data_IF_366416460264
#
_entry.id   IF_366416460264
#
_cell.length_a   1.000
_cell.length_b   1.000
_cell.length_c   1.000
_cell.angle_alpha   90.00
_cell.angle_beta   90.00
_cell.angle_gamma   90.00
#
_symmetry.space_group_name_H-M   'P 1'
#
loop_
_entity.id
_entity.type
_entity.pdbx_description
1 polymer ?
#
# COMPACT_ATOMS: atom_id res chain seq x y z
N UNK A 1 3.68 34.47 -7.65
CA UNK A 1 2.17 34.27 -7.80
C UNK A 1 1.75 32.98 -6.34
N UNK A 2 0.79 33.20 -5.28
CA UNK A 2 0.48 32.03 -4.43
C UNK A 2 0.09 30.66 -5.15
N UNK A 3 0.56 29.50 -5.37
CA UNK A 3 0.31 28.66 -5.57
C UNK A 3 -0.35 27.35 -4.74
N UNK A 4 -1.08 26.28 -5.52
CA UNK A 4 -2.14 25.66 -4.67
C UNK A 4 -0.86 24.79 -3.18
N UNK A 5 0.51 24.52 -3.82
CA UNK A 5 1.26 23.87 -2.77
C UNK A 5 1.13 25.21 -1.32
N UNK A 6 0.99 26.41 -1.26
CA UNK A 6 0.39 27.52 -0.58
C UNK A 6 -0.46 26.82 0.59
N UNK A 7 -1.53 26.10 0.54
CA UNK A 7 -2.74 25.32 1.17
C UNK A 7 -1.91 24.20 1.68
N UNK A 8 -1.73 23.56 1.03
CA UNK A 8 -0.58 22.55 1.74
C UNK A 8 0.07 23.03 2.46
N UNK A 9 1.40 23.58 2.74
CA UNK A 9 2.19 23.98 3.61
C UNK A 9 1.19 24.93 4.95
N UNK A 10 0.22 26.16 4.64
CA UNK A 10 -0.68 26.00 5.97
C UNK A 10 -1.37 25.24 6.05
N UNK A 11 -2.07 24.18 5.46
CA UNK A 11 -2.82 23.64 6.42
C UNK A 11 -1.43 22.54 7.46
N UNK A 12 -0.54 21.93 6.78
CA UNK A 12 -0.04 21.11 7.88
C UNK A 12 0.67 21.90 8.74
N UNK A 13 1.05 23.09 8.45
CA UNK A 13 1.60 23.78 9.91
C UNK A 13 0.74 24.23 10.62
N UNK A 14 -0.73 24.38 10.36
CA UNK A 14 -1.77 24.47 11.25
C UNK A 14 -2.19 23.48 12.12
N UNK A 15 -2.13 22.22 11.50
CA UNK A 15 -2.79 20.83 12.13
C UNK A 15 -1.67 20.42 12.57
N UNK A 16 -0.53 20.06 12.11
CA UNK A 16 0.83 19.07 12.44
C UNK A 16 2.11 19.86 12.92
N UNK A 17 1.59 21.03 12.75
CA UNK A 17 3.24 21.73 13.56
C UNK A 17 4.24 22.33 11.63
N UNK A 18 5.19 22.77 12.09
CA UNK A 18 5.94 23.17 11.43
C UNK A 18 6.88 21.59 10.95
N UNK A 19 7.44 20.81 12.20
CA UNK A 19 7.84 19.62 11.39
C UNK A 19 6.69 18.86 11.68
N UNK A 20 6.71 17.73 11.19
CA UNK A 20 5.82 16.50 11.23
C UNK A 20 6.38 15.11 10.55
N UNK A 21 5.86 14.19 10.72
CA UNK A 21 6.76 12.88 10.54
C UNK A 21 7.01 12.59 8.70
N UNK A 22 5.57 12.33 8.45
CA UNK A 22 5.33 11.79 7.41
C UNK A 22 4.55 12.76 6.17
N UNK A 23 4.93 13.26 5.02
CA UNK A 23 4.74 13.99 3.91
C UNK A 23 4.12 13.01 2.70
N UNK A 24 2.94 12.71 2.15
CA UNK A 24 2.90 11.79 0.98
C UNK A 24 1.77 12.15 -0.02
N UNK A 25 2.10 11.70 -1.13
CA UNK A 25 1.12 12.15 -2.46
C UNK A 25 1.66 11.43 -3.65
N UNK A 26 1.28 11.47 -4.60
CA UNK A 26 1.68 10.83 -5.83
C UNK A 26 2.97 11.11 -6.53
N UNK A 27 3.39 10.03 -7.40
CA UNK A 27 4.75 10.46 -7.96
C UNK A 27 4.62 12.13 -8.63
N UNK A 28 3.85 12.49 -9.35
CA UNK A 28 3.61 13.67 -9.97
C UNK A 28 3.60 15.16 -9.36
N UNK A 29 3.20 14.57 -7.78
CA UNK A 29 3.40 15.83 -6.83
C UNK A 29 4.85 16.02 -6.42
N UNK A 30 5.93 15.33 -6.60
CA UNK A 30 6.95 15.37 -6.11
C UNK A 30 7.71 16.52 -7.12
N UNK A 31 7.57 17.10 -8.00
CA UNK A 31 7.77 18.44 -8.87
C UNK A 31 6.75 18.95 -9.65
N UNK A 32 6.27 20.56 -9.44
CA UNK A 32 7.10 21.33 -8.72
C UNK A 32 6.42 21.61 -7.38
N UNK A 33 5.31 20.62 -7.16
CA UNK A 33 4.50 21.07 -6.06
C UNK A 33 4.76 20.45 -4.36
N UNK A 34 5.42 19.43 -3.80
CA UNK A 34 6.11 19.00 -2.56
C UNK A 34 7.48 19.97 -2.68
N UNK A 35 8.08 20.27 -3.72
CA UNK A 35 9.44 20.98 -3.55
C UNK A 35 8.93 22.36 -3.12
N UNK A 36 8.00 23.29 -3.79
CA UNK A 36 7.13 24.33 -3.52
C UNK A 36 6.87 24.75 -1.90
N UNK A 37 6.25 23.55 -1.47
CA UNK A 37 5.95 22.92 -0.12
C UNK A 37 6.98 23.70 0.99
N UNK A 38 8.06 22.46 0.77
CA UNK A 38 9.58 22.05 0.89
C UNK A 38 10.04 23.54 0.97
N UNK A 39 10.29 24.42 -0.08
CA UNK A 39 11.15 25.85 0.18
C UNK A 39 10.11 26.83 0.74
N UNK A 40 8.97 26.97 0.58
CA UNK A 40 8.03 27.80 1.30
C UNK A 40 8.20 27.83 2.93
N UNK A 41 7.99 26.24 3.22
CA UNK A 41 7.92 25.91 4.36
C UNK A 41 9.01 26.51 5.32
N UNK A 42 10.13 25.40 5.04
CA UNK A 42 11.52 25.82 5.25
C UNK A 42 11.93 27.13 5.29
N UNK A 43 11.29 28.00 4.49
CA UNK A 43 11.99 29.50 4.29
C UNK A 43 10.93 30.23 5.54
N UNK A 44 9.50 30.18 5.77
CA UNK A 44 9.50 30.76 6.93
C UNK A 44 9.50 30.29 8.16
N UNK A 45 9.92 29.13 8.29
CA UNK A 45 10.11 28.71 9.40
C UNK A 45 12.12 27.88 9.38
N UNK A 46 12.96 28.79 9.62
CA UNK A 46 14.13 27.66 9.03
C UNK A 46 14.73 26.90 10.09
N UNK A 47 13.76 26.86 11.30
CA UNK A 47 14.68 25.93 12.43
C UNK A 47 13.77 24.68 12.12
N UNK A 48 13.07 24.89 11.28
CA UNK A 48 11.65 23.27 11.09
C UNK A 48 12.41 22.58 9.97
N UNK A 49 11.95 21.48 10.63
CA UNK A 49 12.46 20.35 9.27
C UNK A 49 11.30 19.95 7.79
N UNK A 50 10.15 20.27 8.10
CA UNK A 50 9.02 20.36 7.39
C UNK A 50 8.43 19.03 7.59
N UNK A 51 9.06 18.08 6.84
CA UNK A 51 8.99 16.32 6.55
C UNK A 51 9.54 15.93 6.79
N UNK A 52 9.76 14.76 7.53
CA UNK A 52 10.84 14.11 8.00
C UNK A 52 10.86 12.76 6.97
N UNK A 53 9.95 12.63 6.60
CA UNK A 53 9.74 11.16 5.30
C UNK A 53 8.98 11.52 4.20
N UNK A 54 9.13 11.26 3.16
CA UNK A 54 8.69 11.73 2.02
C UNK A 54 7.83 10.23 1.53
N UNK A 55 6.32 9.52 0.94
CA UNK A 55 6.05 8.88 0.45
C UNK A 55 5.46 9.15 -0.71
N UNK A 56 5.67 8.60 -2.25
CA UNK A 56 5.27 9.17 -2.80
C UNK A 56 4.90 7.72 -3.95
N UNK A 57 3.55 7.65 -4.07
CA UNK A 57 2.76 6.74 -5.23
C UNK A 57 2.94 6.70 -5.95
N UNK A 58 2.93 5.66 -6.97
CA UNK A 58 2.76 5.67 -8.36
C UNK A 58 1.64 5.75 -9.08
N UNK A 59 1.46 5.77 -10.41
CA UNK A 59 0.06 6.44 -10.97
C UNK A 59 -1.01 5.34 -10.85
N UNK A 60 -2.01 5.53 -10.68
CA UNK A 60 -3.02 4.57 -11.07
C UNK A 60 -3.91 4.84 -12.67
N UNK A 61 -3.95 3.37 -12.88
CA UNK A 61 -3.93 2.90 -14.35
C UNK A 61 -5.49 2.07 -14.43
N UNK A 62 -5.97 2.13 -15.32
CA UNK A 62 -7.25 1.14 -15.32
C UNK A 62 -7.00 0.69 -17.02
N UNK A 63 -7.20 -0.66 -17.25
CA UNK A 63 -6.61 -1.25 -18.36
C UNK A 63 -5.30 -0.78 -19.06
N UNK A 64 -4.67 -0.46 -18.82
CA UNK A 64 -2.95 0.30 -19.25
C UNK A 64 -3.48 1.81 -19.65
N UNK A 65 -4.35 2.27 -19.07
CA UNK A 65 -5.18 3.95 -19.50
C UNK A 65 -5.11 4.58 -18.32
N UNK A 66 -4.76 5.80 -17.98
CA UNK A 66 -4.84 6.72 -16.81
C UNK A 66 -6.13 6.76 -16.69
N UNK A 67 -6.73 6.45 -15.37
CA UNK A 67 -7.85 6.49 -15.22
C UNK A 67 -8.53 7.72 -14.68
N UNK A 68 -9.62 8.44 -15.82
CA UNK A 68 -10.24 9.55 -15.86
C UNK A 68 -11.69 9.70 -15.92
N UNK A 69 -12.83 10.38 -15.26
CA UNK A 69 -13.88 10.47 -15.77
C UNK A 69 -14.51 10.92 -16.85
N UNK A 70 -13.68 11.68 -17.94
CA UNK A 70 -13.93 11.92 -18.95
C UNK A 70 -13.57 10.34 -20.24
N UNK A 71 -12.95 9.45 -19.59
CA UNK A 71 -12.47 8.23 -20.50
C UNK A 71 -13.61 7.16 -19.77
N UNK A 72 -14.42 7.24 -18.93
CA UNK A 72 -15.67 6.41 -18.91
C UNK A 72 -14.55 5.30 -18.03
N UNK A 73 -13.62 5.78 -17.68
CA UNK A 73 -12.52 4.36 -16.78
C UNK A 73 -12.40 4.12 -15.19
N UNK A 74 -13.56 5.43 -14.85
CA UNK A 74 -13.63 5.51 -13.51
C UNK A 74 -14.25 4.69 -12.85
N UNK A 75 -13.70 3.60 -11.69
CA UNK A 75 -14.27 2.99 -10.48
C UNK A 75 -14.32 3.59 -8.92
N UNK A 76 -15.49 3.48 -8.56
CA UNK A 76 -15.41 4.16 -7.15
C UNK A 76 -14.78 2.62 -6.06
N UNK A 77 -14.42 2.49 -5.21
CA UNK A 77 -14.08 1.85 -4.44
C UNK A 77 -15.65 1.30 -3.52
N UNK A 78 -16.24 1.93 -3.48
CA UNK A 78 -17.48 1.69 -3.09
C UNK A 78 -18.55 1.20 -4.25
N UNK A 79 -18.34 1.15 -5.37
CA UNK A 79 -19.01 0.26 -6.57
C UNK A 79 -18.50 -1.30 -6.37
N UNK A 80 -16.77 -1.38 -6.57
CA UNK A 80 -16.18 -2.69 -6.77
C UNK A 80 -16.97 -3.27 -5.59
N UNK A 81 -16.74 -3.12 -3.78
CA UNK A 81 -16.73 -3.74 -2.85
C UNK A 81 -18.60 -4.42 -2.76
N UNK A 82 -19.37 -3.51 -3.53
CA UNK A 82 -20.56 -4.40 -3.55
C UNK A 82 -20.36 -5.54 -4.48
N UNK A 83 -19.35 -5.50 -5.09
CA UNK A 83 -19.28 -7.11 -5.92
C UNK A 83 -18.77 -7.85 -5.75
N UNK A 84 -17.15 -7.32 -4.98
CA UNK A 84 -16.17 -8.12 -4.48
C UNK A 84 -15.76 -7.80 -2.85
N UNK A 85 -15.25 -8.51 -2.09
CA UNK A 85 -14.66 -9.08 -1.05
C UNK A 85 -13.54 -7.76 -0.60
N UNK A 86 -13.85 -6.52 -0.09
CA UNK A 86 -13.26 -5.55 0.07
C UNK A 86 -11.61 -5.97 0.23
N UNK A 87 -11.05 -7.18 1.09
CA UNK A 87 -9.71 -7.92 1.09
C UNK A 87 -9.32 -8.14 0.12
N UNK A 88 -10.13 -8.86 -0.49
CA UNK A 88 -9.73 -8.99 -2.56
C UNK A 88 -8.84 -7.43 -3.01
N UNK A 89 -9.51 -6.36 -2.84
CA UNK A 89 -9.00 -5.15 -3.59
C UNK A 89 -8.03 -4.36 -2.95
N UNK A 90 -7.74 -4.62 -1.60
CA UNK A 90 -6.65 -4.37 -1.03
C UNK A 90 -5.61 -5.48 -1.04
N UNK A 91 -5.68 -6.74 -1.48
CA UNK A 91 -4.53 -7.86 -1.95
C UNK A 91 -4.35 -7.32 -3.07
N UNK A 92 -4.75 -6.81 -3.76
CA UNK A 92 -4.72 -6.54 -5.28
C UNK A 92 -4.45 -5.16 -5.22
N UNK A 93 -3.96 -4.31 -4.68
CA UNK A 93 -3.28 -2.93 -4.02
C UNK A 93 -2.44 -2.95 -3.68
N UNK A 94 -1.62 -4.08 -3.16
CA UNK A 94 -0.39 -4.48 -1.98
C UNK A 94 0.26 -5.53 -2.70
N UNK A 95 -0.10 -5.65 -3.96
CA UNK A 95 0.53 -6.72 -5.11
C UNK A 95 1.41 -6.09 -5.46
N UNK A 96 1.11 -4.93 -5.74
CA UNK A 96 2.21 -3.89 -6.63
C UNK A 96 2.82 -3.20 -5.59
N UNK A 97 4.21 -2.79 -6.12
CA UNK A 97 4.73 -1.65 -4.94
C UNK A 97 4.76 -0.61 -4.86
N UNK A 98 4.17 0.27 -3.67
CA UNK A 98 3.63 1.60 -4.26
C UNK A 98 4.33 2.35 -4.82
N UNK A 99 5.28 2.85 -5.21
CA UNK A 99 6.80 3.48 -6.18
C UNK A 99 5.63 2.94 -7.78
N UNK A 100 5.62 1.66 -7.85
CA UNK A 100 5.44 1.52 -8.98
C UNK A 100 3.79 2.12 -9.76
N UNK A 101 3.58 2.31 -11.02
CA UNK A 101 2.13 2.13 -11.51
C UNK A 101 1.31 1.44 -10.95
N UNK A 102 0.01 1.39 -10.25
CA UNK A 102 -0.32 0.64 -10.02
C UNK A 102 -1.58 0.14 -11.45
N UNK A 103 -1.92 -0.86 -12.41
CA UNK A 103 -2.75 -1.25 -12.84
C UNK A 103 -4.11 -2.24 -12.75
N UNK A 104 -4.96 -1.41 -12.59
CA UNK A 104 -6.50 -2.04 -12.25
C UNK A 104 -6.98 -2.87 -13.00
N UNK A 105 -7.16 -3.71 -13.52
CA UNK A 105 -8.33 -4.55 -14.15
C UNK A 105 -8.88 -5.75 -13.54
N UNK A 106 -10.25 -6.01 -14.36
CA UNK A 106 -11.35 -6.91 -13.22
C UNK A 106 -10.40 -8.18 -13.23
N UNK A 107 -9.63 -8.87 -14.30
CA UNK A 107 -8.87 -9.97 -13.97
C UNK A 107 -8.08 -10.17 -12.81
N UNK A 108 -7.44 -9.05 -12.64
CA UNK A 108 -6.48 -8.69 -11.47
C UNK A 108 -7.05 -8.97 -10.39
N UNK A 109 -8.25 -8.26 -10.07
CA UNK A 109 -9.40 -8.49 -9.05
C UNK A 109 -9.84 -10.03 -8.51
N UNK A 110 -10.12 -10.74 -9.78
CA UNK A 110 -10.67 -12.22 -9.70
C UNK A 110 -9.15 -13.21 -9.38
N UNK A 111 -8.39 -12.76 -9.96
CA UNK A 111 -6.90 -13.47 -9.51
C UNK A 111 -6.55 -12.76 -7.83
N UNK A 112 -6.67 -11.93 -7.55
CA UNK A 112 -6.34 -11.60 -6.16
C UNK A 112 -7.22 -11.95 -5.07
N UNK A 113 -8.48 -12.30 -5.82
CA UNK A 113 -9.63 -13.09 -4.64
C UNK A 113 -9.52 -14.20 -4.82
N UNK A 114 -9.06 -15.06 -5.42
CA UNK A 114 -8.62 -16.81 -5.86
C UNK A 114 -7.55 -16.82 -5.08
N UNK A 115 -6.38 -15.63 -4.46
CA UNK A 115 -5.21 -15.60 -3.97
C UNK A 115 -5.69 -15.51 -2.34
N UNK A 116 -6.48 -14.74 -1.93
CA UNK A 116 -6.96 -14.47 -0.92
C UNK A 116 -7.69 -15.85 -0.42
N UNK A 117 -8.75 -16.52 -1.19
CA UNK A 117 -9.43 -18.04 -0.65
C UNK A 117 -8.08 -19.12 -0.65
N UNK A 118 -7.12 -19.02 -0.78
CA UNK A 118 -5.53 -19.77 -0.67
C UNK A 118 -5.32 -19.80 0.36
N UNK A 119 -5.41 -18.52 0.85
CA UNK A 119 -4.43 -18.11 2.35
C UNK A 119 -5.33 -18.61 3.93
N UNK A 120 -7.41 -18.24 3.18
CA UNK A 120 -8.33 -18.35 4.35
C UNK A 120 -8.50 -20.16 4.33
N UNK A 121 -8.17 -20.93 3.04
CA UNK A 121 -8.21 -21.95 2.70
C UNK A 121 -7.27 -22.98 3.71
N UNK A 122 -5.73 -22.08 3.91
CA UNK A 122 -4.57 -22.64 4.85
C UNK A 122 -4.55 -22.06 6.09
N UNK A 123 -5.37 -21.18 6.31
CA UNK A 123 -5.68 -21.04 7.94
C UNK A 123 -6.62 -21.68 8.39
N UNK A 124 -7.94 -22.12 7.86
CA UNK A 124 -9.34 -22.92 7.83
C UNK A 124 -8.35 -24.29 8.15
N UNK A 125 -7.47 -25.24 7.76
CA UNK A 125 -6.81 -26.26 7.96
C UNK A 125 -6.40 -26.30 9.21
N UNK A 126 -5.36 -25.09 9.02
CA UNK A 126 -4.98 -25.30 11.09
C UNK A 126 -5.76 -24.58 11.84
N UNK A 127 -6.91 -24.34 11.71
CA UNK A 127 -7.80 -23.25 12.97
C UNK A 127 -7.75 -24.01 14.17
N UNK A 128 -7.42 -25.22 14.24
CA UNK A 128 -7.46 -26.21 15.39
C UNK A 128 -6.18 -25.96 15.91
N UNK A 129 -4.81 -25.69 15.47
CA UNK A 129 -3.70 -25.71 15.64
C UNK A 129 -3.41 -24.74 16.65
N UNK A 130 -3.13 -24.71 18.20
CA UNK A 130 -2.41 -23.66 19.03
C UNK A 130 -1.08 -23.46 18.59
N UNK A 131 -1.23 -22.17 17.89
CA UNK A 131 0.40 -21.51 18.11
C UNK A 131 0.99 -20.74 19.69
N UNK A 132 2.11 -21.23 19.54
CA UNK A 132 2.77 -20.22 20.32
C UNK A 132 2.41 -18.87 20.37
N UNK A 133 2.33 -18.49 22.06
CA UNK A 133 2.10 -16.82 21.85
C UNK A 133 3.31 -15.84 21.27
N UNK A 134 4.64 -16.69 21.37
CA UNK A 134 5.57 -16.17 21.60
C UNK A 134 6.43 -16.56 20.41
N UNK A 135 6.01 -17.20 19.23
CA UNK A 135 6.10 -17.17 18.21
C UNK A 135 5.74 -15.71 16.82
N UNK A 136 6.91 -14.96 17.02
CA UNK A 136 6.76 -13.81 15.94
C UNK A 136 6.10 -14.08 14.36
N UNK A 137 6.35 -13.19 13.52
CA UNK A 137 6.35 -13.24 12.13
C UNK A 137 7.25 -13.92 11.60
N UNK A 138 7.51 -14.88 10.30
CA UNK A 138 8.34 -14.82 9.69
C UNK A 138 9.31 -13.94 9.15
N UNK A 139 10.65 -14.04 9.52
CA UNK A 139 11.61 -12.96 9.66
C UNK A 139 11.97 -12.36 8.40
N UNK A 140 11.73 -13.34 6.86
CA UNK A 140 11.55 -12.84 5.72
C UNK A 140 10.48 -11.76 5.31
N UNK A 141 9.48 -12.61 5.45
CA UNK A 141 8.35 -11.15 5.97
C UNK A 141 8.60 -9.67 6.53
N UNK A 142 8.92 -9.58 7.11
CA UNK A 142 9.74 -8.77 8.16
C UNK A 142 10.75 -8.36 7.49
N UNK A 143 11.54 -9.07 7.00
CA UNK A 143 12.67 -8.14 5.75
C UNK A 143 12.26 -7.59 5.50
N UNK A 144 10.77 -8.05 4.33
CA UNK A 144 10.69 -7.35 2.85
C UNK A 144 9.59 -6.10 3.25
N UNK A 145 9.32 -6.13 4.42
CA UNK A 145 8.33 -4.86 4.55
C UNK A 145 9.20 -4.24 5.45
N UNK A 146 10.37 -4.24 5.98
CA UNK A 146 10.97 -3.20 6.17
C UNK A 146 11.97 -2.82 4.93
N UNK A 147 12.43 -3.40 3.68
CA UNK A 147 12.62 -3.43 2.66
C UNK A 147 11.98 -1.98 2.28
N UNK A 148 11.56 -1.06 2.56
CA UNK A 148 10.60 -0.01 1.45
C UNK A 148 9.40 -0.25 1.49
N UNK A 149 8.60 -1.11 2.48
CA UNK A 149 7.43 -1.53 2.41
C UNK A 149 7.13 -3.15 1.31
N UNK A 150 8.08 -3.52 0.75
CA UNK A 150 7.98 -4.28 -0.36
C UNK A 150 6.76 -5.19 -0.34
N UNK A 151 5.89 -5.28 -0.25
CA UNK A 151 4.55 -5.76 -0.16
C UNK A 151 4.61 -6.99 -0.97
N UNK A 152 4.98 -6.66 -2.23
CA UNK A 152 4.58 -8.23 -3.75
C UNK A 152 5.94 -8.82 -2.99
N UNK A 153 7.20 -8.82 -2.60
CA UNK A 153 8.12 -9.90 -2.22
C UNK A 153 7.65 -10.55 -0.67
N UNK A 154 6.95 -9.77 0.48
CA UNK A 154 6.26 -10.28 1.39
C UNK A 154 5.14 -11.62 1.14
N UNK A 155 4.58 -10.64 0.30
CA UNK A 155 3.29 -11.90 -0.37
C UNK A 155 4.11 -13.23 -1.19
N UNK A 156 5.32 -12.91 -2.07
CA UNK A 156 5.86 -14.26 -2.05
C UNK A 156 6.45 -15.47 -1.42
N UNK A 157 6.68 -14.46 -0.10
CA UNK A 157 7.20 -15.36 1.29
C UNK A 157 5.90 -15.95 1.63
N UNK A 158 4.74 -15.13 1.66
CA UNK A 158 3.71 -15.68 2.13
C UNK A 158 3.03 -16.71 1.51
N UNK A 159 2.93 -16.62 0.35
CA UNK A 159 3.11 -18.08 -0.95
C UNK A 159 3.69 -19.14 -1.04
N UNK A 160 5.05 -18.91 -0.53
CA UNK A 160 5.96 -20.00 -0.13
C UNK A 160 5.65 -20.70 1.10
N UNK A 161 5.22 -20.30 2.51
CA UNK A 161 4.72 -20.03 3.60
C UNK A 161 3.39 -21.62 3.42
N UNK A 162 2.41 -20.78 2.67
CA UNK A 162 0.83 -21.55 2.49
C UNK A 162 1.22 -22.51 1.28
N UNK A 163 2.32 -22.75 0.58
CA UNK A 163 2.51 -24.22 -0.21
C UNK A 163 3.48 -25.13 0.79
N UNK A 164 4.58 -24.33 1.32
CA UNK A 164 4.84 -25.68 2.73
C UNK A 164 3.98 -26.33 3.51
N UNK A 165 2.99 -24.91 4.13
CA UNK A 165 1.74 -25.75 5.23
C UNK A 165 1.21 -26.63 4.21
N UNK A 166 0.62 -26.66 3.13
CA UNK A 166 -0.21 -27.23 2.38
C UNK A 166 0.40 -28.68 2.54
N UNK A 167 1.60 -29.02 2.18
CA UNK A 167 2.68 -30.33 1.80
C UNK A 167 3.25 -30.82 3.69
N UNK A 168 2.63 -30.07 4.65
CA UNK A 168 2.93 -30.71 5.75
C UNK A 168 2.09 -32.13 5.94
N UNK A 169 2.76 -33.15 6.42
CA UNK A 169 1.82 -34.35 6.62
C UNK A 169 1.32 -34.43 7.84
N UNK A 170 2.01 -33.59 9.22
CA UNK A 170 1.27 -33.68 10.34
C UNK A 170 1.49 -32.18 11.37
N UNK A 171 0.56 -31.86 12.19
CA UNK A 171 0.71 -31.14 13.17
C UNK A 171 1.99 -30.12 13.65
N UNK A 172 2.55 -31.23 14.10
CA UNK A 172 3.55 -30.45 14.38
C UNK A 172 4.94 -29.90 12.95
N UNK A 173 4.64 -30.24 11.78
CA UNK A 173 5.03 -29.68 10.56
C UNK A 173 4.35 -27.95 10.28
N UNK A 174 3.09 -28.06 10.32
CA UNK A 174 1.90 -27.30 10.30
C UNK A 174 2.21 -25.72 11.18
#
# INVERSE_FOLDING_TARGET
RPGWHLECSAMSSKYLGNSFDIHGGGSDLIFPHHENECAQSMCAHPDDTFARYWVHAGMLMVDGVKMSKSLGNFYTVNQLIGEYPAEALRLLFIGTHYHQPFNFTFDGLKQAKTVLDKFYNALLKTADIKVDAGVGPDARVMEALCDDLNTPLALSVLHELVNTLNKAESAEER
#
